data_IF_948768016338
#
_entry.id   IF_948768016338
#
_cell.length_a   1.000
_cell.length_b   1.000
_cell.length_c   1.000
_cell.angle_alpha   90.00
_cell.angle_beta   90.00
_cell.angle_gamma   90.00
#
_symmetry.space_group_name_H-M   'P 1'
#
loop_
_entity.id
_entity.type
_entity.pdbx_description
1 polymer ?
#
# COMPACT_ATOMS: atom_id res chain seq x y z
N UNK A 1 5.94 -9.95 -5.81
CA UNK A 1 4.56 -9.46 -5.78
C UNK A 1 4.78 -8.49 -4.95
N UNK A 2 5.31 -8.23 -3.27
CA UNK A 2 5.68 -7.58 -2.62
C UNK A 2 6.41 -6.16 -3.53
N UNK A 3 7.41 -6.41 -3.90
CA UNK A 3 8.22 -4.89 -4.83
C UNK A 3 7.59 -4.69 -5.77
N UNK A 4 6.27 -5.12 -6.71
CA UNK A 4 5.65 -4.66 -7.67
C UNK A 4 4.53 -3.79 -6.75
N UNK A 5 3.97 -3.99 -5.70
CA UNK A 5 3.15 -3.44 -4.81
C UNK A 5 3.45 -2.57 -3.92
N UNK A 6 4.23 -2.18 -3.94
CA UNK A 6 4.44 -0.84 -3.32
C UNK A 6 5.15 0.29 -4.60
N UNK A 7 6.13 -0.67 -5.94
CA UNK A 7 7.46 0.01 -6.59
C UNK A 7 6.29 0.62 -7.87
N UNK A 8 5.03 -0.14 -7.86
CA UNK A 8 4.35 0.12 -8.89
C UNK A 8 3.58 1.81 -8.96
N UNK A 9 3.99 2.65 -10.32
CA UNK A 9 3.95 3.93 -10.34
C UNK A 9 4.72 4.63 -9.88
N UNK A 10 5.86 4.98 -9.30
CA UNK A 10 6.90 5.32 -8.42
C UNK A 10 6.49 5.50 -6.94
N UNK A 11 5.31 4.41 -6.53
CA UNK A 11 4.64 4.06 -5.36
C UNK A 11 3.31 5.20 -5.22
N UNK A 12 3.02 6.02 -5.94
CA UNK A 12 2.42 6.97 -6.10
C UNK A 12 0.94 6.46 -6.34
N UNK A 13 -0.01 5.49 -5.70
CA UNK A 13 -0.71 4.36 -5.59
C UNK A 13 -1.24 4.46 -4.19
N UNK A 14 -2.28 4.48 -4.05
CA UNK A 14 -3.32 5.03 -3.01
C UNK A 14 -3.04 3.38 -2.15
N UNK A 15 -2.98 2.61 -2.97
CA UNK A 15 -3.18 1.14 -2.23
C UNK A 15 -1.75 0.80 -2.27
N UNK A 16 -0.60 1.30 -2.42
CA UNK A 16 0.74 1.02 -2.01
C UNK A 16 1.17 0.12 -1.29
N UNK A 17 1.98 -0.98 -1.11
CA UNK A 17 2.21 -2.03 0.00
C UNK A 17 3.46 -1.39 0.48
N UNK A 18 2.92 -0.07 1.21
CA UNK A 18 3.86 0.29 1.91
C UNK A 18 4.44 -0.11 2.97
N UNK A 19 4.05 -0.94 4.32
CA UNK A 19 4.00 -1.46 5.32
C UNK A 19 3.81 -2.99 4.75
N UNK A 20 4.88 -3.74 4.74
CA UNK A 20 5.54 -5.48 4.48
C UNK A 20 5.41 -5.70 5.55
N UNK A 21 4.77 -7.13 6.58
CA UNK A 21 5.12 -7.17 7.30
C UNK A 21 5.15 -8.93 7.06
N UNK A 22 6.30 -9.08 7.63
CA UNK A 22 7.19 -10.36 7.26
C UNK A 22 7.26 -11.24 8.61
N UNK A 23 6.68 -12.72 8.33
CA UNK A 23 6.90 -13.64 9.86
C UNK A 23 8.33 -13.68 9.87
N UNK A 24 8.63 -14.09 11.10
CA UNK A 24 9.78 -14.26 11.83
C UNK A 24 10.84 -15.17 10.76
N UNK A 25 10.50 -16.46 10.50
CA UNK A 25 11.16 -17.34 10.10
C UNK A 25 11.52 -17.34 8.88
N UNK A 26 11.25 -16.30 7.99
CA UNK A 26 11.14 -16.03 6.38
C UNK A 26 12.01 -14.61 6.50
N UNK A 27 11.59 -14.19 7.45
CA UNK A 27 12.19 -11.99 7.57
C UNK A 27 13.42 -11.72 6.99
N UNK A 28 15.08 -12.34 7.48
CA UNK A 28 16.13 -12.07 7.00
C UNK A 28 15.97 -12.72 5.56
N UNK A 29 15.51 -13.65 4.99
CA UNK A 29 15.89 -14.22 3.47
C UNK A 29 14.81 -13.09 2.31
N UNK A 30 14.00 -12.57 2.90
CA UNK A 30 12.78 -12.03 2.45
C UNK A 30 13.57 -10.23 2.20
N UNK A 31 14.28 -9.69 3.46
CA UNK A 31 15.05 -8.84 3.40
C UNK A 31 16.17 -8.67 2.25
N UNK A 32 16.65 -9.95 2.28
CA UNK A 32 18.00 -10.21 0.90
C UNK A 32 17.27 -9.64 -0.32
N UNK A 33 16.22 -10.90 -0.65
CA UNK A 33 15.88 -10.84 -1.70
C UNK A 33 15.15 -9.52 -2.36
N UNK A 34 14.51 -8.71 -1.32
CA UNK A 34 14.03 -7.46 -1.57
C UNK A 34 15.03 -6.33 -2.08
N UNK A 35 15.85 -6.80 -1.13
CA UNK A 35 17.44 -5.33 -1.61
C UNK A 35 17.82 -5.90 -2.89
N UNK A 36 18.05 -7.22 -3.19
CA UNK A 36 18.60 -7.32 -4.32
C UNK A 36 17.56 -6.97 -5.72
N UNK A 37 16.21 -7.40 -5.49
CA UNK A 37 14.81 -6.68 -6.22
C UNK A 37 15.40 -5.18 -6.54
N UNK A 38 14.96 -4.91 -5.71
CA UNK A 38 15.29 -3.01 -5.48
C UNK A 38 16.37 -2.44 -6.21
N UNK A 39 17.88 -3.12 -6.24
CA UNK A 39 18.95 -2.68 -6.50
C UNK A 39 19.12 -2.71 -8.16
N UNK A 40 17.83 -3.63 -8.76
CA UNK A 40 18.12 -4.02 -10.07
C UNK A 40 17.44 -3.06 -10.59
N UNK A 41 16.36 -2.35 -10.26
CA UNK A 41 15.19 -1.35 -10.57
C UNK A 41 15.70 0.02 -11.23
N UNK A 42 15.46 -0.10 -12.65
CA UNK A 42 16.00 1.14 -13.50
C UNK A 42 15.25 1.94 -13.34
N UNK A 43 15.51 3.32 -12.72
CA UNK A 43 15.23 4.66 -12.57
C UNK A 43 15.56 5.65 -13.74
N UNK A 44 14.82 5.99 -14.68
CA UNK A 44 14.98 6.86 -15.81
C UNK A 44 13.95 7.30 -16.51
N UNK A 45 14.11 7.77 -17.60
CA UNK A 45 13.11 8.02 -18.64
C UNK A 45 12.06 7.47 -18.77
N UNK A 46 10.70 7.71 -18.63
CA UNK A 46 9.54 7.06 -19.05
C UNK A 46 9.46 6.55 -20.14
N UNK A 47 9.96 7.30 -21.47
CA UNK A 47 9.74 6.71 -22.85
C UNK A 47 10.99 5.87 -23.08
N UNK A 48 11.74 5.38 -22.67
CA UNK A 48 13.25 4.48 -22.42
C UNK A 48 12.15 3.24 -22.21
N UNK A 49 11.58 2.32 -22.90
CA UNK A 49 11.22 0.93 -23.09
C UNK A 49 11.74 -0.01 -21.97
N UNK A 50 13.26 0.48 -21.36
CA UNK A 50 13.86 -0.56 -20.12
C UNK A 50 13.99 0.15 -19.14
N UNK A 51 13.17 1.24 -18.84
CA UNK A 51 12.56 2.15 -17.47
C UNK A 51 11.69 1.45 -17.08
N UNK A 52 12.14 0.91 -15.49
CA UNK A 52 11.20 0.47 -14.67
C UNK A 52 10.28 1.22 -13.50
N UNK A 53 11.09 2.55 -13.34
CA UNK A 53 10.64 3.68 -12.66
C UNK A 53 11.18 5.25 -12.95
N UNK A 54 9.93 5.92 -13.34
CA UNK A 54 10.05 7.04 -13.81
C UNK A 54 9.73 8.28 -12.85
N UNK A 55 9.97 9.41 -12.98
CA UNK A 55 9.86 10.57 -11.88
C UNK A 55 8.49 10.68 -10.74
N UNK A 56 8.89 11.53 -9.70
CA UNK A 56 7.11 11.27 -8.87
C UNK A 56 6.93 12.86 -9.79
N UNK A 57 5.33 13.18 -9.48
CA UNK A 57 4.68 14.61 -10.17
C UNK A 57 5.22 15.56 -9.99
N UNK A 58 5.69 16.18 -9.14
CA UNK A 58 6.08 17.15 -8.70
C UNK A 58 7.23 17.38 -7.79
N UNK A 59 8.03 18.37 -7.56
CA UNK A 59 9.20 19.12 -6.59
C UNK A 59 8.31 18.87 -5.40
N UNK A 60 7.31 19.31 -5.29
CA UNK A 60 6.81 19.53 -3.53
C UNK A 60 6.57 18.09 -2.92
N UNK A 61 6.16 17.00 -4.23
CA UNK A 61 5.81 15.68 -3.54
C UNK A 61 7.40 14.58 -3.72
N UNK A 62 8.13 15.16 -4.44
CA UNK A 62 9.56 14.45 -3.98
C UNK A 62 10.00 15.12 -2.37
N UNK A 63 10.36 16.57 -2.44
CA UNK A 63 10.60 16.77 -1.25
C UNK A 63 9.55 16.63 0.18
N UNK A 64 8.56 15.88 -0.28
CA UNK A 64 7.42 15.44 0.79
C UNK A 64 8.35 14.07 1.01
N UNK A 65 8.71 13.57 -0.30
CA UNK A 65 9.46 12.21 -0.01
C UNK A 65 10.55 12.03 0.88
N UNK A 66 11.14 12.93 0.46
CA UNK A 66 12.48 12.48 0.93
C UNK A 66 13.14 13.28 2.09
N UNK A 67 12.03 14.71 2.73
CA UNK A 67 11.80 14.47 4.38
C UNK A 67 11.23 13.12 5.40
N UNK A 68 10.39 12.27 4.37
CA UNK A 68 10.20 11.27 5.39
C UNK A 68 10.61 9.94 5.37
N UNK A 69 12.13 9.95 3.81
CA UNK A 69 12.92 9.32 4.33
C UNK A 69 14.02 9.73 5.26
N UNK A 70 14.34 10.96 5.17
CA UNK A 70 15.26 11.30 6.42
C UNK A 70 14.28 11.27 7.96
N UNK A 71 13.31 11.41 8.20
CA UNK A 71 13.04 11.29 9.60
C UNK A 71 12.89 9.90 9.91
N UNK A 72 12.72 8.64 8.44
CA UNK A 72 13.36 7.29 9.03
C UNK A 72 14.51 6.89 9.55
N UNK A 73 15.19 7.36 8.93
CA UNK A 73 16.64 8.02 8.86
C UNK A 73 17.27 8.36 10.25
N UNK A 74 16.45 9.88 10.65
CA UNK A 74 16.74 10.07 12.19
C UNK A 74 16.00 9.03 13.19
N UNK A 75 14.78 8.52 13.29
CA UNK A 75 14.06 7.37 13.60
C UNK A 75 15.30 6.37 14.24
N UNK A 76 15.99 5.97 13.47
CA UNK A 76 16.87 5.09 14.10
C UNK A 76 16.40 3.56 13.26
N UNK A 77 15.29 3.72 11.56
CA UNK A 77 15.35 2.95 10.87
C UNK A 77 16.15 2.77 9.96
N UNK A 78 16.52 1.11 9.56
CA UNK A 78 18.19 0.87 8.95
C UNK A 78 17.27 0.95 7.32
N UNK A 79 18.27 1.79 7.09
CA UNK A 79 17.85 2.22 5.59
C UNK A 79 19.02 1.28 5.03
N UNK A 80 18.49 0.60 3.86
CA UNK A 80 18.99 -0.70 3.02
C UNK A 80 19.23 -0.74 1.49
N UNK A 81 18.45 0.46 1.04
CA UNK A 81 18.63 0.94 -0.12
C UNK A 81 18.76 2.32 -0.72
N UNK A 82 18.99 2.36 -1.25
CA UNK A 82 18.08 3.78 -1.78
C UNK A 82 18.48 5.22 -1.15
N UNK A 83 17.02 6.19 -0.69
CA UNK A 83 16.71 7.31 0.14
C UNK A 83 17.65 8.64 -0.43
N UNK A 84 17.76 8.31 -1.47
CA UNK A 84 18.20 9.81 -2.05
C UNK A 84 17.93 10.16 -3.41
N UNK A 85 18.16 11.20 -4.14
CA UNK A 85 17.48 11.88 -5.32
C UNK A 85 18.40 11.32 -6.02
N UNK A 86 17.68 11.36 -7.95
CA UNK A 86 18.77 10.37 -8.84
C UNK A 86 18.63 11.84 -9.50
N UNK A 87 19.97 12.09 -9.90
CA UNK A 87 20.40 13.32 -10.67
C UNK A 87 19.70 14.91 -10.41
N UNK A 88 20.13 15.65 -11.40
CA UNK A 88 19.96 17.16 -11.21
C UNK A 88 18.53 17.47 -11.59
N UNK A 89 18.12 17.04 -12.68
CA UNK A 89 16.98 17.40 -13.43
C UNK A 89 16.15 16.08 -13.42
N UNK A 90 14.57 16.83 -13.61
CA UNK A 90 13.81 15.90 -13.26
C UNK A 90 13.34 15.50 -11.96
N UNK A 91 11.72 14.91 -11.30
CA UNK A 91 11.70 14.68 -10.11
C UNK A 91 11.72 13.01 -9.68
N UNK A 92 13.54 12.54 -9.69
CA UNK A 92 13.48 11.48 -9.69
C UNK A 92 14.36 10.92 -7.96
N UNK A 93 13.51 9.88 -6.92
CA UNK A 93 13.86 9.27 -6.24
C UNK A 93 14.46 7.73 -6.45
N UNK A 94 15.12 7.38 -5.21
CA UNK A 94 15.88 6.25 -5.67
C UNK A 94 14.70 5.03 -4.88
N UNK A 95 14.50 4.25 -5.64
CA UNK A 95 13.72 2.76 -5.12
C UNK A 95 14.54 2.81 -3.68
N UNK A 96 14.00 2.85 -2.44
CA UNK A 96 14.07 3.07 -1.22
C UNK A 96 13.73 1.82 -0.44
N UNK A 97 14.31 1.21 0.76
CA UNK A 97 13.87 0.11 1.58
C UNK A 97 14.45 0.46 2.77
N UNK A 98 13.86 0.30 3.69
CA UNK A 98 14.26 0.36 4.98
C UNK A 98 13.64 -1.03 6.15
N UNK A 99 14.15 -1.84 6.88
CA UNK A 99 14.11 -2.56 7.60
C UNK A 99 14.39 -1.78 9.16
N UNK A 100 13.87 -2.57 10.02
CA UNK A 100 13.90 -2.46 11.28
C UNK A 100 13.02 -1.10 11.66
N UNK A 101 11.61 -1.23 11.13
CA UNK A 101 10.66 -0.52 11.04
C UNK A 101 9.72 -0.48 12.27
N UNK A 102 9.62 0.40 13.36
CA UNK A 102 8.62 0.28 14.65
C UNK A 102 7.39 1.36 14.26
N UNK A 103 6.40 0.57 14.57
CA UNK A 103 5.49 0.99 14.38
C UNK A 103 4.73 2.68 14.33
N UNK A 104 5.58 3.15 15.40
CA UNK A 104 5.31 4.74 15.93
C UNK A 104 6.21 5.33 14.87
N UNK A 105 6.98 4.74 14.10
CA UNK A 105 7.96 5.56 12.94
C UNK A 105 6.91 6.24 11.80
N UNK A 106 7.41 7.63 11.72
CA UNK A 106 6.54 8.68 10.52
C UNK A 106 6.19 7.72 9.45
N UNK A 107 7.46 7.30 9.08
CA UNK A 107 7.54 6.20 7.92
C UNK A 107 6.30 5.00 7.82
N UNK A 108 6.13 4.61 9.23
CA UNK A 108 4.97 3.68 9.59
C UNK A 108 3.48 4.15 9.76
N UNK A 109 3.32 5.13 9.55
CA UNK A 109 1.87 5.80 10.16
C UNK A 109 1.43 7.04 8.82
N UNK A 110 2.30 7.95 8.09
CA UNK A 110 2.28 8.57 7.32
C UNK A 110 2.23 8.04 5.48
N UNK A 111 1.26 8.46 5.17
CA UNK A 111 1.41 8.09 3.25
C UNK A 111 2.77 8.92 2.88
N UNK A 112 3.57 7.91 2.33
CA UNK A 112 5.04 8.84 1.85
C UNK A 112 4.13 9.02 0.08
N UNK A 113 3.87 8.05 -0.13
CA UNK A 113 3.23 8.17 -1.60
C UNK A 113 4.43 8.08 -2.69
N UNK A 114 5.29 7.19 -2.42
CA UNK A 114 6.59 7.62 -3.31
C UNK A 114 7.45 5.58 -3.02
N UNK A 115 8.71 5.96 -3.70
CA UNK A 115 8.33 4.33 -3.62
C UNK A 115 10.21 4.21 -2.61
N UNK A 116 9.14 3.94 -1.51
CA UNK A 116 10.03 3.84 -0.33
C UNK A 116 9.27 2.81 0.78
N UNK A 117 9.80 1.59 0.66
CA UNK A 117 9.30 0.19 1.56
C UNK A 117 9.65 0.05 2.94
N UNK A 118 8.52 -0.17 4.01
CA UNK A 118 9.15 -0.58 5.35
C UNK A 118 8.87 -2.08 5.39
N UNK A 119 9.71 -2.63 5.74
CA UNK A 119 9.84 -4.12 6.11
C UNK A 119 9.66 -4.32 7.47
N UNK A 120 8.43 -4.95 8.52
CA UNK A 120 8.00 -4.98 9.40
C UNK A 120 8.09 -6.24 9.62
N UNK A 121 9.11 -6.86 10.76
CA UNK A 121 9.10 -8.39 11.13
C UNK A 121 7.88 -8.91 12.61
N UNK A 122 7.06 -10.09 12.65
CA UNK A 122 6.18 -10.28 12.91
C UNK A 122 5.99 -11.58 13.91
N UNK A 123 5.43 -12.24 14.49
CA UNK A 123 5.76 -13.36 15.12
C UNK A 123 4.13 -14.33 14.90
N UNK A 124 3.11 -13.39 15.20
CA UNK A 124 1.89 -14.23 15.68
C UNK A 124 0.79 -13.26 14.12
N UNK A 125 -0.01 -14.52 14.28
CA UNK A 125 -1.01 -13.68 13.09
C UNK A 125 -1.92 -12.56 14.23
N UNK A 126 -2.11 -12.99 15.27
CA UNK A 126 -2.97 -12.01 15.93
C UNK A 126 -2.44 -10.14 16.35
N UNK A 127 -1.35 -10.58 16.20
CA UNK A 127 0.02 -9.49 16.09
C UNK A 127 -0.10 -8.66 15.14
N UNK A 128 -0.32 -9.38 14.14
CA UNK A 128 -0.06 -8.65 12.89
C UNK A 128 -1.21 -8.38 12.29
N UNK A 129 -2.72 -8.76 13.05
CA UNK A 129 -3.93 -8.51 12.24
C UNK A 129 -3.89 -7.06 13.56
N UNK A 130 -3.59 -7.28 14.64
CA UNK A 130 -3.71 -5.80 15.44
C UNK A 130 -3.21 -4.92 14.92
N UNK A 131 -0.97 -4.71 14.55
CA UNK A 131 -0.64 -3.90 13.78
C UNK A 131 -0.90 -3.37 12.51
N UNK A 132 -1.44 -4.38 11.44
CA UNK A 132 -1.88 -3.73 10.65
C UNK A 132 -3.19 -2.88 10.64
N UNK A 133 -4.24 -3.16 11.45
CA UNK A 133 -4.72 -2.71 11.73
C UNK A 133 -4.85 -1.14 12.59
N UNK A 134 -3.58 -0.91 13.61
CA UNK A 134 -3.59 0.44 13.63
C UNK A 134 -2.69 1.47 13.22
N UNK A 135 -3.71 1.89 12.56
CA UNK A 135 -3.67 3.14 11.25
C UNK A 135 -4.69 3.53 10.90
N UNK A 136 -4.53 4.80 10.78
CA UNK A 136 -5.95 5.57 10.49
C UNK A 136 -6.34 5.39 8.82
N UNK A 137 -5.66 4.80 8.36
CA UNK A 137 -6.56 4.34 7.08
C UNK A 137 -7.08 1.92 7.19
N UNK A 138 -7.46 2.42 5.98
CA UNK A 138 -7.76 1.10 5.32
C UNK A 138 -8.55 0.73 4.35
N UNK A 139 -7.64 1.44 3.19
CA UNK A 139 -7.88 1.33 1.90
C UNK A 139 -7.88 -0.21 1.26
N UNK A 140 -6.46 -0.97 1.11
CA UNK A 140 -6.48 -1.78 0.41
C UNK A 140 -4.92 -3.13 1.76
N UNK A 141 -5.36 -4.17 1.16
CA UNK A 141 -4.27 -5.12 2.02
C UNK A 141 -4.07 -6.25 1.29
N UNK A 142 -3.22 -7.15 1.40
CA UNK A 142 -2.76 -7.64 0.83
C UNK A 142 -2.05 -9.64 1.64
N UNK A 143 -2.75 -11.01 1.26
CA UNK A 143 -2.13 -11.53 2.64
C UNK A 143 -1.53 -13.16 1.29
N UNK A 144 -0.26 -12.92 2.01
CA UNK A 144 0.60 -13.91 1.12
C UNK A 144 0.88 -15.47 2.04
N UNK A 145 -0.33 -16.15 1.88
CA UNK A 145 -0.11 -17.65 2.20
C UNK A 145 -0.58 -18.63 1.30
N UNK A 146 0.38 -19.93 2.35
CA UNK A 146 -0.75 -21.08 1.22
C UNK A 146 -1.52 -21.99 1.99
N UNK A 147 -1.54 -21.49 3.15
CA UNK A 147 -2.81 -21.87 4.32
C UNK A 147 -3.62 -20.91 4.26
N UNK A 148 -4.88 -22.17 3.65
CA UNK A 148 -6.48 -21.56 3.65
C UNK A 148 -6.93 -21.00 5.22
N UNK A 149 -6.67 -21.64 5.91
CA UNK A 149 -7.23 -20.94 7.32
C UNK A 149 -6.85 -19.94 7.80
N UNK A 150 -5.47 -19.63 7.91
CA UNK A 150 -4.46 -18.34 8.32
C UNK A 150 -5.01 -17.48 6.93
N UNK A 151 -5.21 -17.70 5.66
CA UNK A 151 -5.93 -16.65 4.74
C UNK A 151 -7.46 -15.92 5.07
N UNK A 152 -8.13 -17.10 5.45
CA UNK A 152 -9.39 -16.85 6.27
C UNK A 152 -9.25 -15.88 7.29
N UNK A 153 -8.50 -16.06 8.55
CA UNK A 153 -8.49 -15.54 9.67
C UNK A 153 -7.83 -14.16 9.44
N UNK A 154 -7.38 -14.03 8.58
CA UNK A 154 -6.15 -12.59 8.19
C UNK A 154 -7.32 -11.82 7.67
N UNK A 155 -7.60 -12.38 6.66
CA UNK A 155 -8.64 -11.62 5.63
C UNK A 155 -9.54 -11.26 6.47
N UNK A 156 -10.28 -12.11 7.14
CA UNK A 156 -11.77 -11.64 8.10
C UNK A 156 -11.11 -10.37 9.58
N UNK A 157 -9.93 -10.61 9.80
CA UNK A 157 -9.66 -9.81 10.89
C UNK A 157 -9.18 -8.19 10.18
N UNK A 158 -8.57 -8.25 9.72
CA UNK A 158 -8.32 -7.09 8.42
C UNK A 158 -9.17 -5.82 8.29
N UNK A 159 -8.76 -4.49 8.70
CA UNK A 159 -10.16 -3.71 8.29
C UNK A 159 -9.56 -2.50 7.02
N UNK A 160 -9.54 -3.44 5.83
CA UNK A 160 -9.45 -2.63 4.97
C UNK A 160 -10.80 -3.11 3.64
N UNK A 161 -10.83 -2.13 2.66
CA UNK A 161 -11.88 -2.18 2.28
C UNK A 161 -12.02 -3.20 0.74
N UNK A 162 -10.63 -3.51 0.03
CA UNK A 162 -9.95 -4.20 -0.70
C UNK A 162 -8.99 -5.33 -0.01
N UNK A 163 -9.16 -6.74 -0.11
CA UNK A 163 -7.98 -7.32 0.45
C UNK A 163 -8.04 -8.68 -0.65
N UNK A 164 -6.64 -8.32 -0.86
CA UNK A 164 -6.14 -9.54 -1.72
C UNK A 164 -5.35 -11.16 -1.49
N UNK A 165 -5.53 -11.74 -1.83
CA UNK A 165 -4.87 -13.30 -1.67
C UNK A 165 -3.81 -14.06 -2.33
N UNK A 166 -2.71 -13.66 -2.19
CA UNK A 166 -1.18 -13.96 -3.45
C UNK A 166 -1.69 -13.57 -4.12
N UNK A 167 -2.02 -12.17 -4.47
CA UNK A 167 -1.92 -11.16 -5.54
C UNK A 167 -1.84 -9.65 -4.83
N UNK A 168 -1.68 -8.69 -5.49
CA UNK A 168 -1.72 -7.32 -5.00
C UNK A 168 -2.42 -6.48 -6.67
N UNK A 169 -2.75 -5.44 -6.38
CA UNK A 169 -3.67 -4.22 -7.18
C UNK A 169 -4.37 -5.32 -8.10
N UNK A 170 -5.08 -5.78 -7.86
CA UNK A 170 -6.00 -7.44 -8.76
C UNK A 170 -6.92 -6.98 -8.57
N UNK A 171 -7.49 -5.51 -9.27
CA UNK A 171 -8.51 -4.97 -9.71
C UNK A 171 -9.98 -5.51 -10.66
N UNK A 172 -11.00 -5.65 -10.48
CA UNK A 172 -11.72 -6.20 -10.89
C UNK A 172 -13.30 -5.22 -11.36
N UNK A 173 -13.70 -4.53 -12.29
CA UNK A 173 -15.16 -4.27 -12.90
C UNK A 173 -16.16 -4.46 -11.77
N UNK A 174 -16.14 -5.67 -12.00
CA UNK A 174 -17.68 -6.39 -10.78
C UNK A 174 -17.19 -6.23 -9.16
N UNK A 175 -15.98 -6.13 -9.25
CA UNK A 175 -15.71 -6.10 -7.88
C UNK A 175 -15.57 -4.93 -7.01
N UNK A 176 -16.18 -4.49 -5.77
CA UNK A 176 -16.40 -3.14 -5.71
C UNK A 176 -14.98 -2.89 -4.71
N UNK A 177 -14.63 -1.46 -5.12
CA UNK A 177 -13.46 -0.98 -4.43
C UNK A 177 -13.60 0.48 -3.69
N UNK A 178 -13.14 0.35 -2.49
CA UNK A 178 -13.38 1.42 -1.75
C UNK A 178 -12.53 1.61 -0.01
N UNK A 179 -12.42 2.18 0.59
CA UNK A 179 -11.97 2.34 2.09
C UNK A 179 -12.21 1.56 3.11
N UNK A 180 -11.99 1.79 4.06
CA UNK A 180 -12.38 2.19 5.51
C UNK A 180 -11.84 3.41 6.14
N UNK A 181 -12.70 3.44 7.29
CA UNK A 181 -11.98 4.47 8.26
C UNK A 181 -11.39 5.85 7.44
N UNK A 182 -10.29 6.54 7.61
CA UNK A 182 -10.14 7.51 6.93
C UNK A 182 -9.69 7.00 4.97
N UNK A 183 -9.90 6.30 4.88
CA UNK A 183 -9.43 5.92 3.53
C UNK A 183 -11.01 6.18 2.36
N UNK A 184 -11.94 6.64 3.30
CA UNK A 184 -13.26 6.78 2.48
C UNK A 184 -14.41 6.54 2.88
N UNK A 185 -15.07 6.72 2.13
CA UNK A 185 -16.75 6.26 2.22
C UNK A 185 -17.50 6.19 1.14
N UNK A 186 -18.29 5.34 0.79
CA UNK A 186 -18.83 4.30 0.22
C UNK A 186 -18.19 3.54 -0.80
N UNK A 187 -18.78 2.51 -2.11
CA UNK A 187 -17.77 2.09 -2.82
C UNK A 187 -17.74 2.50 -4.61
N UNK A 188 -16.86 2.15 -4.96
CA UNK A 188 -16.81 2.58 -6.48
C UNK A 188 -16.94 1.28 -7.17
N UNK A 189 -16.99 1.28 -8.36
CA UNK A 189 -16.87 0.00 -9.55
C UNK A 189 -17.87 -0.74 -9.10
N UNK A 190 -18.71 -1.61 -9.91
CA UNK A 190 -19.65 -2.91 -9.40
C UNK A 190 -21.05 -2.07 -9.49
N UNK A 191 -21.61 -3.14 -8.62
CA UNK A 191 -23.12 -2.81 -9.13
C UNK A 191 -23.29 -1.87 -7.68
N UNK A 192 -22.46 -2.23 -6.65
CA UNK A 192 -22.49 -1.17 -5.53
C UNK A 192 -22.35 0.46 -5.77
N UNK A 193 -21.49 0.94 -6.90
CA UNK A 193 -21.57 2.11 -7.30
C UNK A 193 -23.04 3.02 -7.42
N UNK A 194 -23.88 2.24 -8.22
CA UNK A 194 -24.76 2.78 -8.74
C UNK A 194 -26.01 2.86 -7.46
N UNK A 195 -26.05 2.50 -6.71
CA UNK A 195 -26.40 3.27 -5.42
C UNK A 195 -26.13 4.49 -4.54
N UNK A 196 -24.31 4.79 -4.71
CA UNK A 196 -24.48 6.07 -4.77
C UNK A 196 -24.83 7.50 -5.83
N UNK A 197 -24.83 6.59 -6.99
CA UNK A 197 -25.34 7.63 -8.05
C UNK A 197 -26.24 7.85 -8.54
N UNK A 198 -27.87 6.86 -7.42
CA UNK A 198 -29.32 7.23 -7.66
C UNK A 198 -29.97 7.63 -6.48
N UNK A 199 -30.76 7.92 -6.27
CA UNK A 199 -31.65 8.43 -5.18
C UNK A 199 -33.28 7.75 -5.26
N UNK A 200 -32.96 7.11 -4.23
CA UNK A 200 -34.48 6.39 -3.80
C UNK A 200 -35.66 7.01 -3.44
N UNK A 201 -36.86 7.21 -4.33
CA UNK A 201 -38.20 8.03 -4.01
C UNK A 201 -39.20 6.61 -3.74
N UNK A 202 -39.20 6.62 -2.39
CA UNK A 202 -41.05 5.73 -2.22
C UNK A 202 -42.22 6.36 -2.73
N UNK A 203 -43.09 6.09 -3.47
CA UNK A 203 -44.57 6.31 -3.63
C UNK A 203 -45.66 5.19 -3.27
N UNK A 204 -46.18 6.09 -2.04
CA UNK A 204 -47.21 5.36 -2.10
C UNK A 204 -48.64 5.72 -2.47
N UNK A 205 -49.73 4.70 -3.33
CA UNK A 205 -50.14 5.43 -3.48
C UNK A 205 -51.41 4.35 -2.80
N UNK A 206 -52.68 5.16 -2.30
CA UNK A 206 -54.35 4.42 -1.93
C UNK A 206 -55.10 4.60 -3.01
N UNK A 207 -55.42 3.84 -3.46
CA UNK A 207 -56.79 3.65 -4.34
C UNK A 207 -58.11 3.71 -4.01
N UNK A 208 -58.17 4.27 -2.68
CA UNK A 208 -59.52 3.99 -1.93
C UNK A 208 -60.48 2.92 -2.07
N UNK A 209 -60.42 1.89 -0.91
CA UNK A 209 -61.97 2.06 -0.11
C UNK A 209 -61.41 1.22 1.13
N UNK A 210 -61.51 1.70 1.90
CA UNK A 210 -62.19 1.20 3.42
C UNK A 210 -63.82 1.00 3.25
#
# INVERSE_FOLDING_TARGET
>A
MSHFALFFNQGQCCCAGSRTYVEEKIYDEFVQRSIERTKRRKVGDPFDESTEQGPQISHEQMDKILDLIDSGKRAGAKLLVGGERVGDKGYFVQPTLFSDVHDNHRIAREEIFGPVMQILKFKTIDEVIERANDTDYGLAASVFTKDLDKAIVVTNGLRAGSIWVNTYDNFDPVAPFGGFKQSGLGREKSEFSLDSYTETKCVCISRGKF
#
